data_IF_400206670932
#
_entry.id   IF_400206670932
#
_cell.length_a   1.000
_cell.length_b   1.000
_cell.length_c   1.000
_cell.angle_alpha   90.00
_cell.angle_beta   90.00
_cell.angle_gamma   90.00
#
_symmetry.space_group_name_H-M   'P 1'
#
loop_
_entity.id
_entity.type
_entity.pdbx_description
1 polymer ?
#
# COMPACT_ATOMS: atom_id res chain seq x y z
N UNK A 1 -15.79 3.31 8.30
CA UNK A 1 -14.76 3.30 8.86
C UNK A 1 -13.85 4.22 8.35
N UNK A 2 -13.03 5.37 9.47
CA UNK A 2 -12.26 5.80 9.05
C UNK A 2 -11.15 5.14 8.63
N UNK A 3 -10.56 5.78 7.45
CA UNK A 3 -9.07 5.44 6.69
C UNK A 3 -8.59 6.72 6.39
N UNK A 4 -7.15 6.43 7.08
CA UNK A 4 -5.89 7.26 6.33
C UNK A 4 -5.24 6.27 5.73
N UNK A 5 -4.46 6.35 4.37
CA UNK A 5 -4.25 5.95 3.29
C UNK A 5 -2.55 6.68 3.39
N UNK A 6 -1.41 5.87 3.23
CA UNK A 6 -0.20 6.20 3.36
C UNK A 6 0.50 5.26 1.88
N UNK A 7 1.16 5.92 1.25
CA UNK A 7 1.43 4.85 -0.25
C UNK A 7 2.68 5.73 -0.59
N UNK A 8 3.26 4.65 -1.21
CA UNK A 8 3.99 4.98 -2.56
C UNK A 8 3.98 4.87 -3.67
N UNK A 9 2.69 5.04 -3.86
CA UNK A 9 1.87 4.44 -5.46
C UNK A 9 2.44 5.13 -6.59
N UNK A 10 2.76 4.58 -7.52
CA UNK A 10 2.76 4.38 -8.58
C UNK A 10 4.52 4.32 -9.44
N UNK A 11 5.36 3.54 -8.19
CA UNK A 11 6.45 2.94 -8.72
C UNK A 11 5.85 1.37 -8.85
N UNK A 12 5.43 0.56 -8.59
CA UNK A 12 4.44 -0.35 -8.45
C UNK A 12 3.11 0.00 -8.78
N UNK A 13 1.78 -1.03 -9.64
CA UNK A 13 1.06 -0.77 -9.57
C UNK A 13 -0.18 -1.15 -8.36
N UNK A 14 0.22 -1.45 -7.44
CA UNK A 14 -0.72 -2.64 -6.22
C UNK A 14 -1.40 -1.32 -5.54
N UNK A 15 -0.61 -0.21 -5.01
CA UNK A 15 -0.72 0.90 -4.54
C UNK A 15 -2.95 1.67 -5.30
N UNK A 16 -1.75 1.52 -6.28
CA UNK A 16 -3.04 2.56 -7.39
C UNK A 16 -4.47 1.35 -7.23
N UNK A 17 -4.11 -0.41 -7.16
CA UNK A 17 -5.20 -1.06 -7.03
C UNK A 17 -5.75 -0.95 -5.87
N UNK A 18 -4.91 -0.83 -4.65
CA UNK A 18 -5.52 -0.81 -3.08
C UNK A 18 -6.54 0.97 -3.20
N UNK A 19 -5.82 1.84 -3.54
CA UNK A 19 -6.57 3.06 -3.90
C UNK A 19 -8.03 2.94 -4.52
N UNK A 20 -7.85 2.37 -5.60
CA UNK A 20 -9.32 2.17 -6.24
C UNK A 20 -10.57 1.22 -5.70
N UNK A 21 -9.81 0.11 -4.80
CA UNK A 21 -10.10 -0.60 -4.08
C UNK A 21 -11.47 0.34 -2.95
N UNK A 22 -10.40 0.81 -2.17
CA UNK A 22 -11.02 2.12 -1.17
C UNK A 22 -12.00 2.88 -1.97
N UNK A 23 -11.77 3.13 -3.21
CA UNK A 23 -12.74 4.12 -3.75
C UNK A 23 -14.01 3.32 -4.25
N UNK A 24 -14.28 1.98 -3.91
CA UNK A 24 -15.28 1.27 -4.26
C UNK A 24 -15.79 0.41 -3.22
N UNK A 25 -15.30 0.98 -2.08
CA UNK A 25 -16.13 0.86 -0.90
C UNK A 25 -16.79 1.34 -0.20
N UNK A 26 -18.33 1.31 -0.08
CA UNK A 26 -19.26 1.95 0.24
C UNK A 26 -19.23 2.51 1.70
N UNK A 27 -18.74 1.67 3.06
CA UNK A 27 -18.47 1.56 4.17
C UNK A 27 -17.43 2.64 4.56
N UNK A 28 -16.62 2.65 3.92
CA UNK A 28 -15.08 3.56 3.65
C UNK A 28 -15.18 5.02 4.16
N UNK A 29 -14.61 5.54 5.21
CA UNK A 29 -14.52 6.98 5.06
C UNK A 29 -13.13 6.95 4.97
N UNK A 30 -12.52 7.97 3.77
CA UNK A 30 -11.00 8.19 3.33
C UNK A 30 -11.11 9.55 3.61
N UNK A 31 -10.35 9.68 5.04
CA UNK A 31 -10.10 10.89 5.28
C UNK A 31 -9.00 11.85 4.77
N UNK A 32 -7.57 10.56 4.59
CA UNK A 32 -6.95 11.35 3.09
C UNK A 32 -5.86 10.18 2.97
N UNK A 33 -5.46 10.64 1.97
CA UNK A 33 -4.27 9.73 1.60
C UNK A 33 -3.03 11.48 1.65
N UNK A 34 -1.56 10.41 2.42
CA UNK A 34 -0.33 10.46 2.09
C UNK A 34 0.63 9.79 0.84
N UNK A 35 1.47 10.68 0.80
CA UNK A 35 2.43 9.80 -0.13
C UNK A 35 3.79 9.40 0.61
N UNK A 36 4.45 8.32 0.48
CA UNK A 36 6.08 8.40 0.97
C UNK A 36 7.02 8.14 0.08
N UNK A 37 8.21 8.47 0.28
CA UNK A 37 9.43 7.43 -0.13
C UNK A 37 9.81 8.08 -1.55
N UNK A 38 10.60 8.58 -2.06
CA UNK A 38 10.88 9.20 -3.35
C UNK A 38 10.48 10.76 -4.01
N UNK A 39 9.74 10.30 -5.13
CA UNK A 39 9.37 11.66 -5.76
C UNK A 39 7.81 11.42 -5.14
N UNK A 40 7.59 12.31 -3.72
CA UNK A 40 6.57 12.27 -3.13
C UNK A 40 5.55 13.18 -3.72
N UNK A 41 6.08 14.44 -4.40
CA UNK A 41 5.07 15.16 -4.91
C UNK A 41 4.78 14.65 -6.44
N UNK A 42 5.22 13.95 -6.81
CA UNK A 42 4.48 13.29 -8.54
C UNK A 42 3.65 11.73 -7.82
N UNK A 43 3.84 11.11 -6.84
CA UNK A 43 3.25 10.32 -6.14
C UNK A 43 1.74 10.63 -6.02
N UNK A 44 1.91 11.91 -4.83
CA UNK A 44 0.73 12.60 -4.81
C UNK A 44 0.09 13.73 -5.80
N UNK A 45 0.35 13.94 -6.71
CA UNK A 45 -0.77 14.28 -8.30
C UNK A 45 -1.01 12.95 -8.97
N UNK A 46 -0.24 12.01 -9.02
CA UNK A 46 -1.03 10.29 -9.07
C UNK A 46 -2.27 9.98 -8.50
N UNK A 47 -1.92 10.22 -7.07
CA UNK A 47 -3.36 9.72 -6.12
C UNK A 47 -4.37 10.90 -5.84
N UNK A 48 -4.06 12.12 -6.30
CA UNK A 48 -5.05 13.36 -6.80
C UNK A 48 -5.98 13.16 -7.91
N UNK A 49 -5.07 12.33 -8.90
CA UNK A 49 -6.02 12.33 -10.37
C UNK A 49 -6.83 11.04 -10.39
N UNK A 50 -6.32 10.14 -9.44
CA UNK A 50 -6.74 9.00 -9.06
C UNK A 50 -8.54 8.93 -8.44
N UNK A 51 -8.41 9.95 -7.14
CA UNK A 51 -9.62 10.23 -6.52
C UNK A 51 -10.75 11.19 -7.39
N UNK A 52 -9.53 12.37 -8.44
CA UNK A 52 -10.37 13.23 -9.20
C UNK A 52 -11.39 12.63 -9.84
N UNK A 53 -10.66 11.22 -10.65
CA UNK A 53 -11.51 10.28 -11.74
C UNK A 53 -12.63 9.88 -11.31
N UNK A 54 -12.67 9.63 -9.95
CA UNK A 54 -13.53 8.96 -8.91
C UNK A 54 -14.47 9.99 -8.59
N UNK A 55 -13.94 11.46 -8.68
CA UNK A 55 -15.26 12.54 -8.45
C UNK A 55 -15.27 12.46 -6.57
N UNK A 56 -13.94 12.27 -6.13
CA UNK A 56 -13.69 12.30 -4.58
C UNK A 56 -12.38 12.97 -4.36
N UNK A 57 -12.75 14.21 -3.45
CA UNK A 57 -11.97 15.06 -2.67
C UNK A 57 -11.34 15.12 -1.69
N UNK A 58 -11.40 13.63 -1.10
CA UNK A 58 -10.46 13.63 0.01
C UNK A 58 -8.88 14.20 0.14
N UNK A 59 -8.62 15.13 1.33
CA UNK A 59 -6.97 15.67 1.24
C UNK A 59 -5.93 14.43 0.76
N UNK A 60 -5.09 15.31 0.32
CA UNK A 60 -3.77 14.52 -0.64
C UNK A 60 -2.39 15.53 0.16
N UNK A 61 -1.60 14.71 0.73
CA UNK A 61 -0.24 15.19 1.29
C UNK A 61 0.91 14.56 0.77
N UNK A 62 1.99 15.02 0.11
CA UNK A 62 2.88 14.76 -0.34
C UNK A 62 3.70 15.06 1.27
N UNK A 63 4.52 13.67 1.55
CA UNK A 63 5.02 13.62 2.88
C UNK A 63 6.90 13.60 2.45
N UNK A 64 7.22 12.90 3.23
CA UNK A 64 8.64 12.60 3.20
C UNK A 64 9.34 11.75 2.14
N UNK A 65 10.10 12.47 1.70
CA UNK A 65 10.82 11.62 0.40
C UNK A 65 11.79 10.83 0.22
N UNK A 66 13.22 11.61 1.78
CA UNK A 66 13.79 10.88 1.75
C UNK A 66 14.06 9.86 3.18
N UNK A 67 14.12 8.61 2.84
CA UNK A 67 14.22 7.73 4.64
C UNK A 67 15.30 8.40 5.27
N UNK A 68 14.53 8.22 6.79
CA UNK A 68 15.50 8.37 8.23
C UNK A 68 16.67 7.44 7.97
N UNK A 69 16.53 6.39 7.49
CA UNK A 69 18.32 5.86 6.87
C UNK A 69 17.93 4.69 6.16
N UNK A 70 18.76 4.68 5.41
CA UNK A 70 18.63 3.46 4.15
C UNK A 70 19.94 3.07 3.89
N UNK A 71 20.41 2.14 3.36
CA UNK A 71 21.48 1.68 2.87
C UNK A 71 21.43 1.30 1.52
N UNK A 72 20.04 1.40 0.78
CA UNK A 72 20.28 0.98 -0.43
C UNK A 72 19.17 2.68 -1.22
N UNK A 73 19.89 2.98 -2.49
CA UNK A 73 19.68 4.16 -3.13
C UNK A 73 18.00 4.13 -3.23
N UNK A 74 17.46 5.38 -3.38
CA UNK A 74 16.22 5.31 -3.58
C UNK A 74 15.37 4.86 -4.66
N UNK A 75 14.65 3.86 -4.80
CA UNK A 75 14.07 3.29 -6.30
C UNK A 75 13.00 3.76 -6.81
N UNK A 76 12.83 3.93 -7.89
CA UNK A 76 11.63 4.56 -8.94
C UNK A 76 11.77 3.54 -10.28
N UNK A 77 10.47 3.31 -10.58
CA UNK A 77 10.56 2.78 -12.28
C UNK A 77 11.16 3.64 -13.35
N UNK A 78 10.99 4.88 -12.79
CA UNK A 78 10.74 5.86 -14.10
C UNK A 78 9.42 5.50 -15.06
N UNK A 79 8.23 5.06 -14.81
CA UNK A 79 7.24 5.02 -15.37
C UNK A 79 6.04 6.18 -14.31
N UNK A 80 6.57 6.42 -13.24
CA UNK A 80 5.23 7.11 -12.68
C UNK A 80 5.02 7.93 -13.06
N UNK A 81 3.15 7.91 -13.03
CA UNK A 81 2.39 8.58 -13.36
C UNK A 81 2.09 9.12 -15.46
N UNK A 82 2.70 8.13 -16.27
CA UNK A 82 2.90 8.27 -17.02
C UNK A 82 1.30 7.55 -17.70
N UNK A 83 0.53 8.12 -18.72
CA UNK A 83 -0.18 8.40 -19.44
C UNK A 83 -1.83 8.71 -18.54
N UNK A 84 -1.53 9.30 -17.52
CA UNK A 84 -2.64 9.92 -16.46
C UNK A 84 -1.87 11.52 -16.46
N UNK A 85 -0.48 11.78 -16.54
CA UNK A 85 0.09 12.89 -16.10
C UNK A 85 0.90 13.35 -17.64
N UNK A 86 0.50 14.66 -18.21
CA UNK A 86 1.57 15.37 -19.22
C UNK A 86 2.90 15.73 -18.46
N UNK A 87 3.60 16.49 -19.32
CA UNK A 87 5.01 17.08 -18.81
C UNK A 87 4.35 18.61 -18.30
N UNK A 88 3.49 18.78 -18.44
CA UNK A 88 3.31 19.88 -17.43
C UNK A 88 2.36 20.18 -16.48
N UNK A 89 1.78 18.86 -16.25
CA UNK A 89 1.23 18.28 -14.51
C UNK A 89 2.13 18.18 -13.95
N UNK A 90 3.45 16.92 -14.85
CA UNK A 90 4.47 16.95 -14.18
C UNK A 90 5.42 17.85 -13.41
N UNK A 91 5.16 18.63 -14.34
CA UNK A 91 6.16 19.87 -13.88
C UNK A 91 5.25 21.17 -12.83
N UNK A 92 4.20 20.74 -12.87
CA UNK A 92 3.29 22.11 -12.25
C UNK A 92 3.63 21.86 -10.73
N UNK A 93 3.76 23.15 -9.50
CA UNK A 93 3.42 23.21 -8.44
C UNK A 93 2.20 22.19 -7.77
N UNK A 94 2.14 21.43 -6.31
CA UNK A 94 1.27 20.79 -6.04
C UNK A 94 -0.17 21.61 -5.69
N UNK A 95 0.18 22.60 -5.55
CA UNK A 95 -1.00 24.02 -5.03
C UNK A 95 -2.28 23.65 -6.35
N UNK A 96 -1.46 23.44 -7.85
CA UNK A 96 -2.25 23.42 -9.14
C UNK A 96 -3.07 22.19 -8.75
N UNK A 97 -2.43 21.32 -8.14
CA UNK A 97 -3.74 19.47 -7.86
C UNK A 97 -4.62 20.36 -6.30
N UNK A 98 -4.29 20.95 -5.72
CA UNK A 98 -4.71 20.82 -4.43
C UNK A 98 -4.20 19.89 -3.57
N UNK A 99 -3.10 19.63 -3.59
CA UNK A 99 -2.00 19.18 -2.92
C UNK A 99 -1.26 19.78 -2.00
N UNK A 100 -1.52 19.49 -0.63
CA UNK A 100 -0.83 20.33 0.59
C UNK A 100 0.22 19.58 0.23
N UNK A 101 1.24 19.82 1.29
CA UNK A 101 2.84 19.84 2.19
C UNK A 101 2.40 18.76 3.58
N UNK A 102 3.15 18.47 4.18
CA UNK A 102 3.13 17.78 5.50
C UNK A 102 2.62 17.02 6.09
N UNK A 103 2.63 15.77 5.49
CA UNK A 103 2.41 14.48 5.44
C UNK A 103 1.66 14.30 7.25
N UNK A 104 3.18 14.02 7.92
CA UNK A 104 3.16 13.67 9.42
C UNK A 104 2.35 14.53 10.33
N UNK A 105 1.87 15.97 9.67
CA UNK A 105 1.63 17.36 10.86
C UNK A 105 -0.36 16.52 10.30
N UNK A 106 0.03 16.37 9.02
CA UNK A 106 -1.29 15.86 8.92
C UNK A 106 -1.97 14.68 9.23
N UNK A 107 -1.12 13.83 9.23
CA UNK A 107 -1.54 12.57 9.87
C UNK A 107 -1.50 12.76 11.73
N UNK A 108 -1.04 13.35 12.19
CA UNK A 108 -1.28 14.28 13.38
C UNK A 108 -2.53 14.70 13.85
N UNK A 109 -3.02 15.66 12.97
CA UNK A 109 -4.15 16.28 13.30
C UNK A 109 -5.83 15.62 12.93
N UNK A 110 -5.41 14.37 11.86
CA UNK A 110 -6.74 13.62 11.88
C UNK A 110 -6.90 12.92 12.66
N UNK A 111 -5.67 11.90 13.09
CA UNK A 111 -5.58 10.99 14.29
C UNK A 111 -6.00 12.12 15.73
N UNK A 112 -5.47 13.02 16.25
CA UNK A 112 -6.07 13.56 17.04
C UNK A 112 -7.64 14.27 17.38
N UNK A 113 -8.30 14.23 16.04
CA UNK A 113 -9.57 14.91 16.03
C UNK A 113 -10.31 13.44 15.90
N UNK A 114 -9.86 12.35 15.84
CA UNK A 114 -10.63 10.92 15.73
C UNK A 114 -9.83 9.93 16.94
N UNK A 115 -9.79 10.25 18.16
CA UNK A 115 -9.00 9.28 19.23
C UNK A 115 -9.71 8.05 18.94
N UNK A 116 -9.14 6.81 18.71
CA UNK A 116 -9.33 5.54 18.74
C UNK A 116 -10.48 5.14 17.42
N UNK A 117 -10.06 6.04 16.17
CA UNK A 117 -11.63 5.68 15.40
C UNK A 117 -10.84 5.11 14.25
N UNK A 118 -9.38 5.84 14.00
CA UNK A 118 -8.94 5.87 12.72
C UNK A 118 -7.84 4.52 12.05
N UNK A 119 -8.35 3.38 11.37
CA UNK A 119 -7.60 3.14 10.53
C UNK A 119 -6.54 3.46 9.91
N UNK A 120 -5.09 3.63 9.99
CA UNK A 120 -4.06 3.47 9.24
C UNK A 120 -3.97 2.45 8.39
N UNK A 121 -3.79 2.75 7.03
CA UNK A 121 -3.03 1.86 6.19
C UNK A 121 -1.97 2.45 5.63
N UNK A 122 -1.11 1.59 6.01
CA UNK A 122 0.72 2.11 5.39
C UNK A 122 1.49 1.16 4.04
N UNK A 123 1.58 1.34 3.15
CA UNK A 123 1.68 0.44 1.86
C UNK A 123 3.42 0.95 1.38
N UNK A 124 4.02 1.83 1.80
CA UNK A 124 5.03 2.25 1.73
C UNK A 124 5.99 2.08 3.04
N UNK A 125 7.08 3.08 3.05
CA UNK A 125 8.11 3.00 3.76
C UNK A 125 7.25 3.72 5.16
N UNK A 126 7.48 2.89 6.31
CA UNK A 126 7.13 3.88 7.82
C UNK A 126 7.67 5.20 7.94
N UNK A 127 8.24 5.88 7.03
CA UNK A 127 9.11 7.13 7.54
C UNK A 127 7.86 8.34 8.18
N UNK A 128 6.79 8.69 7.41
CA UNK A 128 5.74 9.65 7.30
C UNK A 128 5.22 9.09 9.03
N UNK A 129 4.84 7.83 9.27
CA UNK A 129 3.99 7.17 10.16
C UNK A 129 5.14 7.76 11.91
N UNK A 130 6.56 7.44 11.28
CA UNK A 130 7.74 7.77 12.62
C UNK A 130 7.96 9.26 12.99
N UNK A 131 7.71 9.83 11.95
CA UNK A 131 7.60 11.61 12.03
C UNK A 131 6.55 11.87 12.23
N UNK A 132 4.99 11.40 12.34
CA UNK A 132 3.88 11.51 12.35
C UNK A 132 4.12 11.01 14.44
N UNK A 133 4.68 9.71 14.64
CA UNK A 133 5.05 9.27 16.30
C UNK A 133 5.93 10.29 16.93
N UNK A 134 6.98 10.98 16.27
CA UNK A 134 7.90 12.02 16.90
C UNK A 134 7.53 13.52 17.05
N UNK A 135 6.48 14.09 16.23
CA UNK A 135 5.60 14.87 16.18
C UNK A 135 4.63 14.76 17.27
N UNK A 136 4.06 13.67 17.85
CA UNK A 136 3.14 14.10 18.84
C UNK A 136 3.33 12.28 19.84
N UNK A 137 4.04 12.35 20.79
CA UNK A 137 4.10 10.87 21.42
C UNK A 137 2.53 10.05 21.53
N UNK A 138 1.49 11.31 21.30
CA UNK A 138 -0.14 10.21 21.50
C UNK A 138 -0.01 9.69 20.29
N UNK A 139 0.19 10.28 19.19
CA UNK A 139 0.10 9.40 18.02
C UNK A 139 -0.39 8.22 18.40
N UNK A 140 0.75 7.34 18.14
CA UNK A 140 0.51 5.72 18.37
C UNK A 140 -0.68 5.10 19.08
N UNK A 141 -0.69 5.93 20.50
CA UNK A 141 -2.04 5.29 21.61
C UNK A 141 -2.87 5.53 20.90
N UNK A 142 -3.34 6.98 20.21
CA UNK A 142 -4.49 7.77 19.88
C UNK A 142 -5.05 7.04 18.17
N UNK A 143 -4.09 6.03 17.73
CA UNK A 143 -4.57 5.00 16.51
C UNK A 143 -5.03 4.07 16.96
N UNK A 144 -6.46 3.59 16.34
CA UNK A 144 -7.29 2.58 16.08
C UNK A 144 -6.62 1.05 16.29
N UNK A 145 -5.56 1.72 15.19
CA UNK A 145 -4.51 0.13 14.91
C UNK A 145 -3.50 0.91 13.39
N UNK A 146 -2.96 0.42 13.06
CA UNK A 146 -1.66 0.48 11.90
C UNK A 146 -2.12 -0.51 11.31
N UNK A 147 -2.26 -1.11 9.94
CA UNK A 147 -2.26 -2.21 8.68
C UNK A 147 -1.65 -1.70 7.51
N UNK A 148 -0.22 -2.41 7.91
CA UNK A 148 0.80 -2.64 7.10
C UNK A 148 1.13 -3.26 6.35
N UNK A 149 1.74 -3.10 4.93
CA UNK A 149 1.97 -3.65 4.15
C UNK A 149 3.56 -4.00 4.25
N UNK A 150 4.47 -5.63 4.56
CA UNK A 150 5.59 -5.41 4.52
C UNK A 150 6.39 -6.17 5.41
N UNK A 151 7.09 -6.41 5.70
CA UNK A 151 8.08 -7.38 6.66
C UNK A 151 7.77 -8.90 5.95
N UNK A 152 9.08 -9.46 6.82
CA UNK A 152 8.40 -11.27 6.38
C UNK A 152 8.60 -11.75 7.92
N UNK A 153 7.88 -13.31 7.74
CA UNK A 153 7.90 -14.16 8.88
C UNK A 153 8.63 -15.35 8.77
N UNK A 154 8.81 -15.93 7.48
CA UNK A 154 8.88 -17.28 6.62
C UNK A 154 9.70 -17.12 5.66
N UNK A 155 10.80 -18.01 5.77
CA UNK A 155 11.89 -17.66 4.54
C UNK A 155 11.30 -18.82 3.67
N UNK A 156 10.63 -19.68 3.74
CA UNK A 156 11.09 -21.61 3.44
C UNK A 156 9.92 -21.69 1.80
N UNK A 157 9.13 -20.29 1.27
CA UNK A 157 8.15 -20.94 0.32
C UNK A 157 9.04 -19.93 -0.62
N UNK A 158 9.61 -20.80 -1.69
CA UNK A 158 9.56 -19.85 -3.34
C UNK A 158 8.25 -18.44 -3.78
N UNK A 159 8.67 -17.23 -3.96
CA UNK A 159 7.90 -16.50 -4.22
C UNK A 159 7.44 -16.93 -5.94
N UNK A 160 5.93 -16.99 -6.10
CA UNK A 160 5.24 -17.55 -6.91
C UNK A 160 5.80 -16.16 -8.30
N UNK A 161 6.44 -14.93 -7.99
CA UNK A 161 6.95 -14.07 -9.10
C UNK A 161 8.50 -14.30 -8.78
N UNK A 162 9.29 -14.14 -9.85
CA UNK A 162 10.84 -14.01 -10.10
C UNK A 162 11.06 -12.62 -9.24
N UNK A 163 11.25 -11.87 -8.48
CA UNK A 163 11.71 -10.62 -7.87
C UNK A 163 12.74 -10.83 -8.80
N UNK A 164 13.42 -9.00 -8.90
CA UNK A 164 14.70 -8.92 -9.78
C UNK A 164 15.77 -9.27 -9.21
N UNK A 165 15.80 -9.64 -8.64
CA UNK A 165 17.43 -10.01 -8.25
C UNK A 165 17.32 -11.11 -7.05
N UNK A 166 18.49 -11.69 -7.25
CA UNK A 166 18.35 -13.35 -6.76
C UNK A 166 19.18 -13.44 -5.83
N UNK A 167 19.54 -12.58 -4.42
CA UNK A 167 19.89 -12.36 -3.42
C UNK A 167 18.90 -13.00 -2.22
N UNK A 168 19.38 -13.51 -1.23
CA UNK A 168 19.25 -13.97 -0.13
C UNK A 168 18.77 -12.57 0.58
N UNK A 169 19.07 -11.66 0.50
CA UNK A 169 19.00 -10.23 0.86
C UNK A 169 18.04 -10.08 1.02
N UNK A 170 17.20 -10.15 -0.75
CA UNK A 170 15.61 -9.56 -0.64
C UNK A 170 14.94 -10.58 -0.23
N UNK A 171 15.34 -12.18 0.36
CA UNK A 171 13.84 -12.60 0.95
C UNK A 171 14.29 -12.11 2.28
N UNK A 172 14.68 -11.59 3.03
CA UNK A 172 14.75 -11.63 4.19
C UNK A 172 14.03 -9.95 4.70
N UNK A 173 13.92 -9.17 3.57
CA UNK A 173 14.17 -7.86 3.52
C UNK A 173 12.99 -7.20 2.70
N UNK A 174 11.39 -7.31 3.46
CA UNK A 174 10.75 -6.21 2.62
C UNK A 174 10.98 -4.78 1.94
N UNK A 175 10.78 -4.73 1.01
CA UNK A 175 11.01 -3.61 -0.10
C UNK A 175 10.58 -2.20 0.72
N UNK A 176 9.66 -2.37 1.65
CA UNK A 176 8.56 -1.12 2.56
C UNK A 176 9.65 -1.14 3.62
N UNK A 177 10.25 -1.89 4.46
CA UNK A 177 10.99 -2.16 5.95
C UNK A 177 12.38 -1.77 5.52
N UNK A 178 12.80 -2.01 4.32
CA UNK A 178 14.50 -1.63 3.65
C UNK A 178 14.51 -0.44 3.39
N UNK A 179 12.92 0.37 2.90
CA UNK A 179 13.35 1.68 1.93
C UNK A 179 13.57 2.47 3.02
N UNK A 180 13.19 2.35 4.70
CA UNK A 180 13.36 3.16 5.74
C UNK A 180 13.48 2.29 6.80
N UNK A 181 14.66 1.65 6.86
CA UNK A 181 14.83 0.67 8.31
C UNK A 181 14.53 1.16 9.53
N UNK A 182 14.97 2.53 9.82
CA UNK A 182 14.84 2.80 11.25
C UNK A 182 13.35 3.46 11.18
N UNK A 183 12.81 4.33 10.47
CA UNK A 183 11.22 4.28 10.40
C UNK A 183 10.61 3.20 10.97
N UNK A 184 10.92 2.09 10.16
CA UNK A 184 10.34 0.97 10.57
C UNK A 184 10.80 0.60 11.96
N UNK A 185 12.59 0.36 12.42
CA UNK A 185 12.45 0.09 13.83
C UNK A 185 12.49 0.79 14.43
N UNK A 186 11.41 2.49 14.94
CA UNK A 186 10.87 2.95 15.44
C UNK A 186 9.75 2.86 15.71
N UNK A 187 9.03 2.04 14.35
CA UNK A 187 7.35 2.74 15.09
C UNK A 187 7.00 0.77 15.32
N UNK A 188 7.64 -0.42 14.79
CA UNK A 188 7.55 -1.59 15.74
C UNK A 188 7.87 -1.63 16.99
N UNK A 189 8.85 -0.43 17.37
CA UNK A 189 9.20 -0.26 18.88
C UNK A 189 7.90 0.19 19.89
N UNK A 190 7.35 0.61 19.35
CA UNK A 190 6.39 1.96 19.54
C UNK A 190 4.96 0.82 19.93
N UNK A 191 3.90 1.97 20.63
CA UNK A 191 2.99 0.99 21.72
C UNK A 191 1.41 0.83 20.19
N UNK A 192 1.94 1.13 19.08
CA UNK A 192 0.85 0.79 18.07
C UNK A 192 -0.12 -0.44 18.33
N UNK A 193 -0.71 -0.91 17.92
CA UNK A 193 -1.42 -1.94 17.27
C UNK A 193 -1.08 -2.27 15.85
N UNK A 194 -0.19 -2.86 15.69
CA UNK A 194 -0.26 -3.23 14.38
C UNK A 194 -0.13 -4.54 13.74
N UNK A 195 -1.08 -4.33 12.44
CA UNK A 195 -1.93 -5.72 11.49
C UNK A 195 -0.74 -6.02 10.56
N UNK A 196 0.18 -6.71 9.80
CA UNK A 196 0.85 -6.89 9.47
C UNK A 196 0.58 -7.77 8.30
N UNK A 197 0.35 -7.50 7.11
CA UNK A 197 0.28 -8.38 5.83
C UNK A 197 1.49 -8.58 4.87
N UNK A 198 2.31 -9.69 5.34
CA UNK A 198 4.00 -10.25 5.54
C UNK A 198 4.17 -10.57 3.77
N UNK A 199 4.97 -10.32 3.23
CA UNK A 199 5.37 -10.70 1.79
C UNK A 199 5.36 -12.13 1.74
N UNK A 200 5.21 -12.78 2.51
CA UNK A 200 5.08 -14.41 2.74
C UNK A 200 3.51 -14.38 2.63
N UNK A 201 2.76 -14.18 2.28
CA UNK A 201 1.34 -13.85 2.49
C UNK A 201 0.79 -13.21 1.15
N UNK A 202 1.22 -12.19 0.86
CA UNK A 202 0.71 -11.40 -0.13
C UNK A 202 1.48 -11.75 -1.58
N UNK A 203 2.50 -12.29 -1.63
CA UNK A 203 3.20 -13.02 -2.33
C UNK A 203 2.66 -14.16 -3.21
N UNK A 204 1.77 -14.45 -2.40
CA UNK A 204 1.06 -15.87 -3.27
C UNK A 204 -0.17 -15.64 -3.95
N UNK A 205 -0.43 -14.40 -3.80
CA UNK A 205 -1.27 -14.01 -5.11
C UNK A 205 -1.03 -13.29 -6.18
N UNK A 206 -1.86 -13.86 -7.35
CA UNK A 206 -1.83 -13.54 -8.57
C UNK A 206 -2.94 -13.44 -8.81
N UNK A 207 -3.01 -12.41 -9.96
CA UNK A 207 -3.84 -11.70 -10.50
C UNK A 207 -3.94 -11.97 -12.00
N UNK A 208 -4.61 -12.99 -12.35
CA UNK A 208 -3.91 -13.70 -13.58
C UNK A 208 -4.59 -12.55 -14.69
N UNK A 209 -3.74 -13.10 -16.20
CA UNK A 209 -3.99 -11.96 -16.98
C UNK A 209 -5.36 -12.10 -17.82
N UNK A 210 -6.06 -13.02 -17.63
CA UNK A 210 -7.56 -12.50 -18.09
C UNK A 210 -8.76 -11.26 -16.99
N UNK A 211 -8.21 -11.71 -15.99
CA UNK A 211 -8.37 -10.77 -14.89
C UNK A 211 -8.36 -8.86 -15.01
N UNK A 212 -6.86 -9.29 -15.54
CA UNK A 212 -6.13 -7.89 -16.04
C UNK A 212 -6.57 -7.45 -16.84
N UNK A 213 -6.80 -8.52 -18.12
CA UNK A 213 -7.26 -7.99 -19.44
C UNK A 213 -8.54 -6.99 -19.35
N UNK A 214 -9.06 -8.35 -18.44
CA UNK A 214 -10.72 -7.66 -18.53
C UNK A 214 -10.81 -5.90 -17.82
N UNK A 215 -10.02 -5.89 -16.43
CA UNK A 215 -9.75 -4.53 -16.31
C UNK A 215 -9.59 -3.77 -17.15
N UNK A 216 -8.20 -3.77 -17.91
CA UNK A 216 -8.20 -2.97 -18.83
C UNK A 216 -8.56 -2.86 -19.88
N UNK A 217 -9.51 -3.82 -20.37
CA UNK A 217 -11.06 -3.48 -21.38
C UNK A 217 -12.16 -2.28 -20.61
N UNK A 218 -11.95 -2.23 -19.39
CA UNK A 218 -13.14 -1.57 -19.02
C UNK A 218 -13.13 -0.19 -19.35
N UNK A 219 -14.23 0.19 -19.82
CA UNK A 219 -14.42 1.75 -20.20
C UNK A 219 -15.14 2.63 -19.09
N UNK A 220 -15.93 1.99 -17.95
CA UNK A 220 -16.31 2.64 -16.32
C UNK A 220 -15.82 2.20 -15.36
N UNK A 221 -15.99 2.64 -14.31
CA UNK A 221 -15.69 4.30 -14.37
C UNK A 221 -14.30 4.56 -14.83
N UNK A 222 -14.41 5.89 -14.39
CA UNK A 222 -13.34 7.20 -14.98
C UNK A 222 -12.20 6.27 -13.89
N UNK A 223 -12.16 6.39 -13.02
CA UNK A 223 -11.12 5.79 -11.77
C UNK A 223 -10.09 4.50 -12.21
N UNK A 224 -11.22 3.55 -13.12
CA UNK A 224 -11.18 2.49 -13.47
C UNK A 224 -9.68 2.72 -14.66
N UNK A 225 -10.37 3.48 -15.68
CA UNK A 225 -9.89 3.61 -16.46
C UNK A 225 -8.09 4.42 -16.38
N UNK A 226 -8.36 5.33 -15.73
CA UNK A 226 -6.80 6.22 -14.72
C UNK A 226 -6.09 4.70 -14.65
N UNK A 227 -6.61 4.10 -13.63
CA UNK A 227 -5.33 2.47 -13.04
C UNK A 227 -5.59 1.43 -13.82
N UNK A 228 -6.22 1.46 -15.01
CA UNK A 228 -6.25 0.45 -15.90
C UNK A 228 -4.54 0.90 -16.54
N UNK A 229 -4.46 2.86 -17.74
CA UNK A 229 -3.05 2.56 -17.64
C UNK A 229 -2.12 2.73 -16.98
N UNK A 230 -2.04 3.16 -15.77
CA UNK A 230 -1.28 2.70 -14.82
C UNK A 230 -0.62 1.64 -15.01
N UNK A 231 -1.69 0.15 -14.59
CA UNK A 231 -1.42 -1.15 -15.17
C UNK A 231 -1.05 -1.18 -16.55
N UNK A 232 -1.31 -1.24 -17.36
CA UNK A 232 -0.47 -1.11 -18.69
C UNK A 232 0.97 -1.18 -19.17
N UNK A 233 1.30 0.30 -18.64
CA UNK A 233 2.51 0.81 -18.52
C UNK A 233 3.02 0.30 -17.69
N UNK A 234 2.76 -0.30 -16.36
CA UNK A 234 3.97 -1.02 -15.32
C UNK A 234 3.77 -2.51 -16.08
N UNK A 235 3.21 -2.78 -16.48
CA UNK A 235 2.73 -4.62 -17.51
C UNK A 235 4.11 -4.20 -18.90
N UNK A 236 3.81 -3.56 -19.78
CA UNK A 236 5.19 -3.21 -20.42
C UNK A 236 6.43 -2.76 -19.72
N UNK A 237 6.84 -2.35 -18.67
CA UNK A 237 7.81 -1.76 -17.69
C UNK A 237 8.63 -3.46 -17.20
N UNK A 238 7.50 -3.92 -16.89
CA UNK A 238 7.83 -5.71 -16.26
C UNK A 238 8.90 -6.27 -17.38
N UNK A 239 7.46 -6.01 -18.49
CA UNK A 239 7.83 -7.10 -19.52
C UNK A 239 9.01 -6.62 -20.05
N UNK A 240 9.41 -5.62 -20.13
CA UNK A 240 10.82 -5.14 -21.24
C UNK A 240 11.99 -5.65 -20.15
N UNK A 241 11.91 -5.03 -18.86
CA UNK A 241 12.74 -5.51 -17.59
C UNK A 241 12.77 -7.11 -17.61
N UNK A 242 11.99 -7.82 -17.28
CA UNK A 242 12.45 -9.48 -18.10
C UNK A 242 12.44 -10.16 -19.23
N UNK A 243 12.47 -9.32 -20.03
CA UNK A 243 12.78 -9.80 -21.33
C UNK A 243 11.62 -10.96 -21.59
N UNK A 244 10.10 -11.13 -20.78
CA UNK A 244 9.02 -12.08 -20.97
C UNK A 244 7.80 -10.91 -21.19
N UNK A 245 6.74 -11.58 -22.14
CA UNK A 245 5.43 -10.82 -21.73
C UNK A 245 5.20 -11.23 -20.06
N UNK A 246 4.66 -10.00 -19.12
CA UNK A 246 4.25 -10.10 -17.94
C UNK A 246 2.26 -10.07 -18.36
N UNK A 247 1.83 -10.50 -17.81
CA UNK A 247 0.49 -10.63 -18.12
C UNK A 247 -0.51 -10.27 -16.80
N UNK A 248 0.08 -10.45 -15.57
CA UNK A 248 -0.44 -10.78 -14.82
C UNK A 248 -0.02 -10.13 -13.38
N UNK A 249 -0.20 -9.56 -12.09
CA UNK A 249 0.11 -8.61 -10.97
C UNK A 249 -0.39 -9.53 -9.66
N UNK A 250 1.15 -9.17 -8.68
CA UNK A 250 0.54 -9.14 -7.37
C UNK A 250 -0.04 -8.21 -6.99
N UNK A 251 -1.27 -8.42 -5.91
CA UNK A 251 -2.24 -6.98 -5.82
C UNK A 251 -1.82 -7.00 -3.89
N UNK A 252 -0.66 -6.63 -3.90
CA UNK A 252 -0.21 -6.80 -2.40
C UNK A 252 -0.77 -5.88 -1.24
N UNK A 253 -0.88 -4.61 -1.79
CA UNK A 253 -1.62 -3.58 -1.29
C UNK A 253 -3.02 -3.87 -1.49
N UNK A 254 -3.49 -4.37 -2.06
CA UNK A 254 -5.13 -4.31 -2.22
C UNK A 254 -5.85 -5.49 -1.40
N UNK A 255 -4.87 -6.65 -1.06
CA UNK A 255 -4.93 -7.60 0.45
C UNK A 255 -5.14 -6.95 2.02
N UNK A 256 -3.75 -5.91 1.51
CA UNK A 256 -3.71 -5.10 3.05
C UNK A 256 -5.39 -4.14 3.42
N UNK A 257 -5.70 -3.68 2.32
CA UNK A 257 -7.02 -2.75 2.29
C UNK A 257 -8.25 -4.33 2.19
N UNK A 258 -8.08 -5.12 1.76
CA UNK A 258 -9.08 -6.07 2.04
C UNK A 258 -9.52 -6.37 3.41
N UNK A 259 -8.26 -7.17 4.20
CA UNK A 259 -7.71 -6.95 5.81
C UNK A 259 -8.09 -5.95 7.09
N UNK A 260 -8.12 -4.81 5.89
CA UNK A 260 -8.18 -3.63 6.83
C UNK A 260 -9.71 -3.67 7.36
N UNK A 261 -10.39 -3.82 6.26
CA UNK A 261 -11.76 -3.48 6.18
C UNK A 261 -12.82 -5.47 6.90
N UNK A 262 -12.06 -6.05 6.31
CA UNK A 262 -12.88 -7.28 7.03
C UNK A 262 -11.10 -8.48 7.43
N UNK A 263 -10.96 -7.88 8.79
CA UNK A 263 -10.18 -8.48 9.23
C UNK A 263 -10.52 -10.28 9.28
N UNK A 264 -9.57 -11.04 8.99
CA UNK A 264 -9.24 -12.50 8.98
C UNK A 264 -10.17 -13.15 8.67
N UNK A 265 -10.62 -12.53 7.33
CA UNK A 265 -11.75 -12.56 6.06
C UNK A 265 -10.43 -13.33 5.18
N UNK A 266 -9.29 -12.98 4.95
CA UNK A 266 -8.54 -14.16 3.87
C UNK A 266 -7.15 -14.35 4.25
N UNK A 267 -6.79 -13.69 5.44
CA UNK A 267 -5.65 -13.98 6.15
C UNK A 267 -5.46 -14.35 7.28
N UNK A 268 -4.80 -15.97 7.76
CA UNK A 268 -4.32 -16.66 9.29
C UNK A 268 -3.26 -15.40 9.94
N UNK A 269 -3.43 -15.41 10.62
CA UNK A 269 -2.57 -14.54 11.64
C UNK A 269 -2.00 -15.26 13.04
N UNK A 270 -0.80 -15.01 12.88
CA UNK A 270 -0.31 -15.00 14.45
C UNK A 270 0.30 -14.10 15.13
N UNK A 271 0.17 -14.16 16.33
CA UNK A 271 0.90 -13.17 17.24
C UNK A 271 2.50 -13.29 17.95
N UNK A 272 2.91 -11.78 17.83
CA UNK A 272 4.45 -11.94 18.29
C UNK A 272 4.60 -11.04 17.98
N UNK A 273 6.10 -11.14 18.10
CA UNK A 273 7.36 -9.80 18.33
C UNK A 273 7.75 -9.71 16.98
N UNK A 274 7.41 -9.25 15.81
CA UNK A 274 8.13 -8.38 14.85
C UNK A 274 9.48 -7.36 15.28
N UNK A 275 11.12 -7.54 15.05
CA UNK A 275 12.05 -6.74 15.09
C UNK A 275 12.49 -6.72 13.89
N UNK A 276 12.96 -5.21 13.58
CA UNK A 276 13.69 -4.90 12.05
C UNK A 276 14.87 -4.75 12.96
N UNK A 277 15.76 -5.33 12.19
CA UNK A 277 17.66 -4.95 11.77
C UNK A 277 17.64 -3.66 11.07
N UNK A 278 19.07 -3.23 11.10
CA UNK A 278 19.54 -2.01 11.10
C UNK A 278 19.64 -2.54 9.04
N UNK A 279 19.39 -3.41 8.58
CA UNK A 279 19.90 -3.54 7.43
C UNK A 279 18.09 -3.62 6.58
N UNK A 280 17.37 -3.40 7.14
CA UNK A 280 16.16 -3.83 7.00
C UNK A 280 15.51 -5.04 7.08
N UNK A 281 16.15 -6.11 7.38
CA UNK A 281 15.60 -7.63 7.56
C UNK A 281 14.82 -7.47 8.72
N UNK A 282 13.74 -8.98 8.89
CA UNK A 282 13.12 -9.15 10.06
C UNK A 282 13.17 -10.18 10.63
N UNK A 283 12.94 -10.42 12.03
CA UNK A 283 12.81 -11.46 12.78
C UNK A 283 11.35 -11.58 13.40
N UNK A 284 10.89 -12.96 13.94
CA UNK A 284 9.68 -13.04 14.18
C UNK A 284 9.50 -14.37 15.38
N UNK A 285 9.29 -13.53 16.49
CA UNK A 285 9.34 -14.68 17.62
C UNK A 285 7.99 -14.44 17.74
N UNK A 286 7.19 -15.80 18.04
CA UNK A 286 5.77 -16.29 18.17
C UNK A 286 5.56 -15.83 19.72
N UNK A 287 4.87 -15.38 20.18
CA UNK A 287 4.01 -14.90 21.26
C UNK A 287 2.68 -14.56 21.77
N UNK A 288 1.94 -15.30 22.32
CA UNK A 288 0.37 -15.10 22.15
C UNK A 288 0.08 -13.75 22.99
N UNK A 289 0.81 -13.41 23.17
CA UNK A 289 0.95 -11.88 24.28
C UNK A 289 1.56 -10.52 23.47
N UNK A 290 2.24 -10.83 22.54
CA UNK A 290 2.76 -10.27 21.40
C UNK A 290 2.20 -8.84 21.05
N UNK A 291 2.35 -8.10 20.27
CA UNK A 291 1.92 -6.70 20.53
C UNK A 291 1.79 -6.42 18.95
N UNK A 292 1.93 -7.24 17.36
CA UNK A 292 2.09 -7.77 16.36
C UNK A 292 1.09 -8.90 16.34
N UNK A 293 -0.03 -8.24 15.05
CA UNK A 293 -0.09 -9.44 14.04
C UNK A 293 0.04 -9.60 12.70
N UNK A 294 1.12 -10.84 12.87
CA UNK A 294 1.58 -11.35 11.29
C UNK A 294 0.98 -12.25 10.77
N UNK A 295 0.67 -11.88 9.24
CA UNK A 295 0.07 -12.74 8.21
C UNK A 295 0.66 -14.15 7.94
N UNK A 296 0.43 -14.96 8.16
CA UNK A 296 0.84 -16.43 7.92
C UNK A 296 0.67 -17.35 6.68
N UNK A 297 -0.91 -16.90 6.86
CA UNK A 297 -1.69 -17.70 5.32
C UNK A 297 -2.03 -17.21 4.96
N UNK A 298 -3.08 -17.08 3.46
CA UNK A 298 -4.14 -16.67 3.11
C UNK A 298 -4.39 -17.71 2.13
N UNK A 299 -6.19 -17.28 2.12
CA UNK A 299 -7.23 -17.62 0.88
C UNK A 299 -6.81 -16.77 -0.18
N UNK A 300 -6.38 -17.37 -1.07
CA UNK A 300 -6.14 -16.46 -2.33
C UNK A 300 -7.69 -16.72 -3.28
N UNK A 301 -8.42 -17.58 -2.96
CA UNK A 301 -9.77 -17.94 -3.68
C UNK A 301 -10.52 -16.82 -2.78
N UNK A 302 -10.94 -16.58 -1.86
CA UNK A 302 -11.59 -15.99 -0.98
C UNK A 302 -11.70 -14.75 -0.93
N UNK A 303 -10.16 -13.90 -1.05
CA UNK A 303 -9.92 -12.75 -1.61
C UNK A 303 -10.05 -12.84 -3.01
N UNK A 304 -10.09 -13.34 -3.98
CA UNK A 304 -10.26 -13.14 -5.47
C UNK A 304 -11.77 -13.20 -5.09
N UNK A 305 -12.49 -13.86 -4.92
CA UNK A 305 -14.09 -13.91 -4.90
C UNK A 305 -14.51 -12.52 -4.47
N UNK A 306 -14.13 -12.04 -3.27
CA UNK A 306 -14.23 -10.71 -2.98
C UNK A 306 -13.60 -9.83 -3.79
N UNK A 307 -12.24 -9.35 -4.50
CA UNK A 307 -12.08 -8.57 -5.04
C UNK A 307 -12.22 -8.33 -6.31
N UNK A 308 -11.92 -9.31 -7.03
CA UNK A 308 -12.57 -9.12 -8.77
C UNK A 308 -14.18 -8.61 -9.28
N UNK A 309 -15.52 -8.73 -8.00
CA UNK A 309 -16.00 -8.06 -8.39
C UNK A 309 -16.47 -6.57 -8.37
N UNK A 310 -15.77 -6.26 -7.38
CA UNK A 310 -15.82 -4.75 -7.00
C UNK A 310 -14.43 -4.10 -7.97
N UNK A 311 -13.49 -4.55 -9.02
CA UNK A 311 -12.65 -4.69 -9.66
C UNK A 311 -13.30 -4.78 -10.99
N UNK A 312 -13.93 -5.29 -11.31
CA UNK A 312 -14.34 -5.51 -12.74
C UNK A 312 -15.53 -5.13 -13.28
N UNK A 313 -16.69 -5.27 -11.96
CA UNK A 313 -17.82 -5.15 -12.02
C UNK A 313 -18.29 -4.07 -12.10
N UNK A 314 -19.90 -3.03 -12.83
CA UNK A 314 -20.13 -1.98 -12.01
C UNK A 314 -20.80 -1.69 -10.93
N UNK A 315 -20.61 -0.77 -10.10
CA UNK A 315 -21.10 -0.61 -8.90
C UNK A 315 -22.60 -1.20 -8.60
N UNK A 316 -23.31 -0.95 -9.47
CA UNK A 316 -24.86 -1.78 -9.15
C UNK A 316 -24.44 -3.37 -9.43
N UNK A 317 -23.67 -4.28 -9.66
CA UNK A 317 -23.78 -5.57 -9.89
C UNK A 317 -22.94 -5.81 -8.41
N UNK A 318 -22.61 -5.06 -7.91
CA UNK A 318 -21.58 -5.74 -6.37
C UNK A 318 -22.92 -6.39 -4.97
N UNK A 319 -23.67 -7.30 -5.33
CA UNK A 319 -24.76 -7.75 -4.38
C UNK A 319 -23.86 -8.25 -3.17
N UNK A 320 -23.12 -8.77 -3.24
CA UNK A 320 -22.46 -10.21 -2.57
C UNK A 320 -22.15 -10.19 -1.11
N UNK A 321 -22.54 -10.69 -0.30
CA UNK A 321 -22.71 -11.00 1.46
C UNK A 321 -21.08 -11.55 1.15
N UNK A 322 -20.02 -11.63 0.90
CA UNK A 322 -18.69 -12.80 1.15
C UNK A 322 -18.52 -12.11 2.45
N UNK A 323 -17.87 -13.53 3.13
CA UNK A 323 -17.51 -13.55 4.19
C UNK A 323 -18.76 -13.37 5.13
#
# INVERSE_FOLDING_TARGET
>A
MKILFDTDISSDIDDALALLLILHLRDVDLLGVTTVYGNVALRAKVAREILRADGRSAPVRAGVGIPMQSQFPIWHSGTEGIEILDEEQVKAPLRRFGVGEDAAGFLVDQVQNHPGEITLISLGALTNVAHAMQADPRFATSLKRLVFMGAGVTYDKPMPVPLVTETEYFARASHNVRCDSEAAQRVFASEVQITVLTNDVTSRLWWDGEAVQLFCQSRTPAAVRCVAKLLKVWLEYRSELFGEPITGTCPHDALTVAEAVKPGCFVDYTRGWIKVLPDGATTFTVDPNGPHQAGVDVNAGNFFDWFNPRMLLPEAAITGKGC
#
